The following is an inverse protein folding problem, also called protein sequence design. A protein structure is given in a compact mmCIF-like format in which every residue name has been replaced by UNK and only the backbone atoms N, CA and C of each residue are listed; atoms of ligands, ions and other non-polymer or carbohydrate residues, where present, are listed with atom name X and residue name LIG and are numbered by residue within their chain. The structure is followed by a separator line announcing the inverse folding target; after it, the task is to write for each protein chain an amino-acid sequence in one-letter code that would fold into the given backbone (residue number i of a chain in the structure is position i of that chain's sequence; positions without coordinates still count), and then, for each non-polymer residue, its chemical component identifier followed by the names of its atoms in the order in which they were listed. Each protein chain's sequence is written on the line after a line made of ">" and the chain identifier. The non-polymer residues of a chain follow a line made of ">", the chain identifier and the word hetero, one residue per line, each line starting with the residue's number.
data_IF_727006532657
#
_entry.id   IF_727006532657
#
_cell.length_a   1.000
_cell.length_b   1.000
_cell.length_c   1.000
_cell.angle_alpha   90.00
_cell.angle_beta   90.00
_cell.angle_gamma   90.00
#
_symmetry.space_group_name_H-M   'P 1'
#
loop_
_entity.id
_entity.type
_entity.pdbx_description
1 polymer ?
#
# COMPACT_ATOMS: atom_id res chain seq x y z
N UNK A 1 16.98 7.49 0.39
CA UNK A 1 17.64 5.87 0.33
C UNK A 1 16.48 6.22 -1.04
N UNK A 2 16.82 5.52 -2.32
CA UNK A 2 16.23 5.39 -3.85
C UNK A 2 15.93 4.33 -3.76
N UNK A 3 14.44 4.27 -4.36
CA UNK A 3 13.17 3.10 -4.31
C UNK A 3 13.67 2.81 -5.83
N UNK A 4 13.88 1.36 -6.56
CA UNK A 4 13.79 1.22 -7.67
C UNK A 4 12.39 0.61 -7.63
N UNK A 5 11.46 1.27 -8.11
CA UNK A 5 10.29 1.07 -8.64
C UNK A 5 10.02 -0.19 -9.69
N UNK A 6 11.04 -0.08 -10.73
CA UNK A 6 11.16 -1.41 -11.60
C UNK A 6 11.26 -3.08 -11.01
N UNK A 7 11.85 -2.81 -9.53
CA UNK A 7 12.44 -4.16 -9.21
C UNK A 7 11.00 -4.22 -8.07
N UNK A 8 9.82 -4.02 -8.19
CA UNK A 8 8.97 -4.06 -7.10
C UNK A 8 8.31 -4.98 -7.94
N UNK A 9 8.00 -6.38 -7.25
CA UNK A 9 7.23 -7.47 -7.22
C UNK A 9 5.50 -7.09 -7.04
N UNK A 10 4.53 -7.07 -8.08
CA UNK A 10 3.65 -6.65 -7.62
C UNK A 10 2.38 -7.37 -6.66
N UNK A 11 1.67 -6.41 -6.20
CA UNK A 11 0.51 -7.04 -5.15
C UNK A 11 0.20 -8.29 -5.23
N UNK A 12 0.18 -9.54 -5.58
CA UNK A 12 -0.95 -10.51 -5.10
C UNK A 12 -1.90 -10.37 -4.55
N UNK A 13 -3.04 -10.59 -5.41
CA UNK A 13 -4.40 -10.30 -4.62
C UNK A 13 -4.95 -10.72 -5.23
N UNK A 14 -5.76 -11.69 -4.78
CA UNK A 14 -6.32 -13.39 -4.57
C UNK A 14 -8.11 -12.18 -4.87
N UNK A 15 -8.77 -13.41 -5.54
CA UNK A 15 -10.51 -12.78 -5.34
C UNK A 15 -10.96 -12.93 -4.14
N UNK A 16 -10.49 -13.67 -3.20
CA UNK A 16 -11.29 -13.75 -1.69
C UNK A 16 -10.54 -12.55 -0.98
N UNK A 17 -9.80 -12.29 -1.48
CA UNK A 17 -9.15 -10.64 -0.55
C UNK A 17 -10.02 -10.27 -0.73
N UNK A 18 -10.30 -9.97 -2.49
CA UNK A 18 -11.28 -8.84 -3.09
C UNK A 18 -12.63 -8.94 -2.17
N UNK A 19 -13.22 -10.22 -2.30
CA UNK A 19 -14.18 -10.02 -1.62
C UNK A 19 -14.56 -9.33 -0.12
N UNK A 20 -13.24 -9.73 0.64
CA UNK A 20 -13.23 -9.46 1.94
C UNK A 20 -12.98 -7.77 1.65
N UNK A 21 -12.33 -7.37 0.41
CA UNK A 21 -12.35 -5.91 0.93
C UNK A 21 -13.71 -4.98 0.66
N UNK A 22 -14.69 -5.63 -0.77
CA UNK A 22 -15.66 -5.20 -0.61
C UNK A 22 -16.89 -5.32 0.58
N UNK A 23 -17.10 -6.64 1.23
CA UNK A 23 -17.22 -6.30 2.47
C UNK A 23 -17.16 -5.59 3.44
N UNK A 24 -15.74 -5.25 3.88
CA UNK A 24 -15.14 -3.97 4.42
C UNK A 24 -15.65 -2.11 3.82
N UNK A 25 -15.61 -2.49 2.28
CA UNK A 25 -16.12 -1.20 2.27
C UNK A 25 -17.82 -0.91 2.27
N UNK A 26 -18.20 -2.02 1.96
CA UNK A 26 -19.63 -2.06 1.88
C UNK A 26 -20.65 -1.52 0.80
N UNK A 27 -19.57 -1.90 -0.46
CA UNK A 27 -20.23 -1.36 -1.75
C UNK A 27 -19.08 -1.90 -2.68
N UNK A 28 -20.11 -3.13 -3.48
CA UNK A 28 -19.33 -3.72 -4.47
C UNK A 28 -19.07 -3.31 -5.60
N UNK A 29 -17.66 -3.76 -5.95
CA UNK A 29 -17.01 -3.49 -7.24
C UNK A 29 -18.05 -3.76 -8.43
N UNK A 30 -17.42 -3.00 -9.49
CA UNK A 30 -18.04 -3.24 -10.53
C UNK A 30 -17.23 -4.89 -11.13
N UNK A 31 -17.78 -5.62 -12.04
CA UNK A 31 -17.08 -6.58 -12.63
C UNK A 31 -15.53 -6.19 -13.59
N UNK A 32 -15.98 -5.67 -14.46
CA UNK A 32 -14.85 -4.56 -14.85
C UNK A 32 -13.09 -4.13 -14.28
N UNK A 33 -13.93 -3.40 -12.94
CA UNK A 33 -12.38 -3.19 -11.45
C UNK A 33 -12.00 -4.28 -11.09
N UNK A 34 -12.80 -5.63 -10.84
CA UNK A 34 -12.47 -6.27 -10.58
C UNK A 34 -11.40 -6.83 -11.51
N UNK A 35 -12.10 -7.27 -12.39
CA UNK A 35 -11.02 -8.24 -14.13
C UNK A 35 -9.55 -7.32 -14.08
N UNK A 36 -9.79 -5.93 -13.58
CA UNK A 36 -8.31 -4.74 -13.94
C UNK A 36 -7.76 -5.25 -12.21
N UNK A 37 -8.30 -5.19 -11.34
CA UNK A 37 -7.55 -5.58 -10.06
C UNK A 37 -6.52 -6.88 -10.16
N UNK A 38 -7.38 -7.74 -10.66
CA UNK A 38 -7.10 -9.53 -10.77
C UNK A 38 -5.88 -9.85 -11.84
N UNK A 39 -5.98 -8.96 -13.27
CA UNK A 39 -5.50 -9.26 -14.66
C UNK A 39 -4.15 -8.36 -14.81
N UNK A 40 -4.48 -6.89 -14.49
CA UNK A 40 -3.06 -6.18 -14.44
C UNK A 40 -2.64 -6.34 -13.21
N UNK A 41 -1.21 -6.47 -13.92
CA UNK A 41 0.36 -7.03 -13.39
C UNK A 41 0.72 -5.31 -13.28
N UNK A 42 0.51 -4.00 -13.42
CA UNK A 42 1.14 -3.11 -13.62
C UNK A 42 0.06 -2.23 -12.16
N UNK A 43 -1.56 -2.39 -12.18
CA UNK A 43 -1.84 -1.92 -10.97
C UNK A 43 -1.45 -2.39 -10.05
N UNK A 44 -1.31 -3.74 -9.90
CA UNK A 44 -0.77 -4.67 -8.67
C UNK A 44 0.76 -4.07 -8.28
N UNK A 45 1.30 -3.88 -9.29
CA UNK A 45 2.59 -3.08 -9.11
C UNK A 45 2.63 -1.58 -8.37
N UNK A 46 1.69 -0.83 -9.21
CA UNK A 46 1.30 0.62 -8.37
C UNK A 46 0.72 0.48 -6.78
N UNK A 47 0.21 -0.99 -6.86
CA UNK A 47 -0.50 -0.83 -5.19
C UNK A 47 0.48 -0.85 -4.50
N UNK A 48 1.59 -1.91 -4.61
CA UNK A 48 2.72 -2.04 -4.23
C UNK A 48 3.35 -1.02 -3.67
N UNK A 49 3.35 -0.39 -4.76
CA UNK A 49 4.25 0.85 -4.96
C UNK A 49 3.80 2.10 -3.38
N UNK A 50 2.59 2.01 -3.92
CA UNK A 50 1.71 2.77 -3.14
C UNK A 50 1.81 2.62 -1.22
N UNK A 51 1.89 1.53 -1.29
CA UNK A 51 2.08 0.83 0.30
C UNK A 51 3.65 0.86 0.68
N UNK A 52 4.55 0.55 -0.19
CA UNK A 52 5.77 0.69 0.29
C UNK A 52 6.10 2.09 0.64
N UNK A 53 5.35 3.31 0.01
CA UNK A 53 5.77 4.51 0.38
C UNK A 53 5.16 5.26 1.26
N UNK A 54 4.22 4.94 1.52
CA UNK A 54 2.73 4.93 2.76
C UNK A 54 4.01 4.38 4.07
N UNK A 55 4.23 3.65 4.10
CA UNK A 55 4.95 2.35 5.16
C UNK A 55 5.87 3.21 5.64
N UNK A 56 6.73 3.88 4.35
CA UNK A 56 7.87 4.86 4.72
C UNK A 56 7.75 6.27 5.71
N UNK A 57 6.64 6.50 4.65
CA UNK A 57 5.73 7.93 5.29
C UNK A 57 5.51 7.77 6.73
N UNK A 58 4.95 7.00 7.24
CA UNK A 58 4.76 6.34 8.38
C UNK A 58 5.66 6.37 9.39
N UNK A 59 6.81 5.34 8.97
CA UNK A 59 8.42 5.05 10.45
C UNK A 59 9.11 6.45 10.33
N UNK A 60 9.09 7.68 8.73
CA UNK A 60 9.81 8.71 8.69
C UNK A 60 9.30 9.35 9.94
N UNK A 61 8.00 9.92 10.18
CA UNK A 61 7.15 10.45 10.78
C UNK A 61 7.27 9.59 12.33
N UNK A 62 7.24 8.63 12.59
CA UNK A 62 7.36 8.23 14.01
C UNK A 62 8.77 8.11 14.35
N UNK A 63 9.92 8.33 13.72
CA UNK A 63 11.26 8.60 13.95
C UNK A 63 11.50 9.88 13.96
N UNK A 64 10.88 10.86 13.43
CA UNK A 64 10.91 12.43 13.45
C UNK A 64 10.17 12.46 14.96
N UNK A 65 9.23 12.34 15.65
CA UNK A 65 8.59 12.10 16.50
C UNK A 65 9.39 11.96 18.27
N UNK A 66 9.65 10.71 17.83
CA UNK A 66 10.94 9.94 18.49
C UNK A 66 11.82 11.20 18.93
N UNK A 67 13.11 11.35 18.05
CA UNK A 67 13.89 12.19 17.83
C UNK A 67 13.55 13.27 18.64
N UNK A 68 12.64 13.94 18.69
CA UNK A 68 11.99 15.22 19.26
C UNK A 68 11.44 15.61 20.40
N UNK A 69 10.67 14.29 20.80
CA UNK A 69 10.89 14.00 22.62
C UNK A 69 11.59 13.52 23.53
N UNK A 70 13.02 13.09 22.47
CA UNK A 70 14.68 12.62 23.07
C UNK A 70 15.14 14.13 23.40
N UNK A 71 14.76 15.20 22.41
CA UNK A 71 15.78 16.37 22.70
C UNK A 71 15.20 17.38 23.47
N UNK A 72 13.79 17.40 23.92
CA UNK A 72 13.46 18.23 25.03
C UNK A 72 13.76 17.68 26.50
N UNK A 73 13.79 16.57 26.71
CA UNK A 73 14.37 16.58 28.37
C UNK A 73 15.94 16.80 28.51
N UNK A 74 16.53 17.70 27.95
CA UNK A 74 18.09 18.07 27.92
C UNK A 74 18.00 19.68 28.54
#
# INVERSE_FOLDING_TARGET
>A
MVINYFKIQPLEITESELDEYEKHLGIPLRKEDREAILKSTEFRRALAIKNKLRLKISTNRLLQDDSKTMNRNK
#
